data_IF_403237479689
#
_entry.id   IF_403237479689
#
_cell.length_a   1.000
_cell.length_b   1.000
_cell.length_c   1.000
_cell.angle_alpha   90.00
_cell.angle_beta   90.00
_cell.angle_gamma   90.00
#
_symmetry.space_group_name_H-M   'P 1'
#
loop_
_entity.id
_entity.type
_entity.pdbx_description
1 polymer ?
#
# COMPACT_ATOMS: atom_id res chain seq x y z
N UNK A 1 -11.92 52.57 28.73
CA UNK A 1 -13.04 51.50 28.29
C UNK A 1 -12.73 50.95 27.75
N UNK A 2 -12.76 49.43 28.37
CA UNK A 2 -12.61 47.95 27.84
C UNK A 2 -13.83 47.74 26.52
N UNK A 3 -13.18 47.40 25.37
CA UNK A 3 -14.04 46.85 24.71
C UNK A 3 -13.55 45.76 24.39
N UNK A 4 -14.18 44.39 24.39
CA UNK A 4 -14.23 43.01 24.02
C UNK A 4 -14.98 42.78 23.00
N UNK A 5 -14.30 42.26 22.17
CA UNK A 5 -15.27 41.53 20.49
C UNK A 5 -14.58 40.24 20.76
N UNK A 6 -15.32 39.16 20.88
CA UNK A 6 -15.99 37.88 21.07
C UNK A 6 -16.18 38.07 19.45
N UNK A 7 -15.27 36.99 18.76
CA UNK A 7 -15.70 35.59 18.75
C UNK A 7 -16.65 35.00 17.65
N UNK A 8 -15.90 34.55 16.33
CA UNK A 8 -16.86 33.72 15.62
C UNK A 8 -15.89 33.13 15.01
N UNK A 9 -16.29 31.49 15.37
CA UNK A 9 -15.87 30.34 15.04
C UNK A 9 -16.66 30.01 13.39
N UNK A 10 -15.24 29.67 12.59
CA UNK A 10 -15.50 29.04 11.17
C UNK A 10 -16.35 27.68 11.26
N UNK A 11 -17.49 27.49 10.34
CA UNK A 11 -19.03 26.83 10.45
C UNK A 11 -18.54 25.70 9.72
N UNK A 12 -17.92 24.69 10.42
CA UNK A 12 -17.76 23.09 9.34
C UNK A 12 -19.33 22.30 9.32
N UNK A 13 -20.17 22.45 8.09
CA UNK A 13 -20.74 21.36 8.62
C UNK A 13 -20.31 19.61 8.61
N UNK A 14 -20.64 19.26 10.05
CA UNK A 14 -20.75 18.12 10.51
C UNK A 14 -22.35 17.59 10.27
N UNK A 15 -22.64 16.78 9.35
CA UNK A 15 -23.52 15.84 9.02
C UNK A 15 -23.60 14.28 9.69
N UNK A 16 -24.52 14.45 11.07
CA UNK A 16 -24.87 13.70 11.82
C UNK A 16 -26.11 13.06 11.32
N UNK A 17 -26.05 12.22 11.30
CA UNK A 17 -27.44 10.73 10.43
C UNK A 17 -27.20 9.42 11.67
N UNK A 18 -27.83 9.41 12.45
CA UNK A 18 -28.31 7.84 13.15
C UNK A 18 -29.38 7.38 12.80
N UNK A 19 -28.92 6.22 12.42
CA UNK A 19 -30.65 5.38 12.70
C UNK A 19 -29.87 3.63 12.92
N UNK A 20 -30.22 3.38 14.25
CA UNK A 20 -30.05 2.07 14.56
C UNK A 20 -31.50 1.98 15.50
N UNK A 21 -32.57 1.18 15.59
CA UNK A 21 -32.34 -0.35 16.32
C UNK A 21 -32.72 -1.76 15.69
N UNK A 22 -32.94 -2.96 15.49
CA UNK A 22 -33.13 -3.80 16.82
C UNK A 22 -32.77 -5.14 16.75
N UNK A 23 -32.30 -5.46 17.93
CA UNK A 23 -31.46 -6.96 18.38
C UNK A 23 -33.00 -8.00 18.11
N UNK A 24 -33.26 -9.51 17.52
CA UNK A 24 -33.65 -10.38 18.60
C UNK A 24 -32.39 -11.66 18.65
N UNK A 25 -32.30 -12.17 19.54
CA UNK A 25 -32.14 -13.61 19.88
C UNK A 25 -33.57 -14.26 19.41
N UNK A 26 -33.06 -15.60 19.25
CA UNK A 26 -32.16 -16.83 20.35
C UNK A 26 -32.87 -18.30 18.90
N UNK A 27 -31.64 -18.97 19.72
CA UNK A 27 -31.55 -20.44 19.42
C UNK A 27 -31.80 -21.21 18.69
N UNK A 28 -31.19 -22.51 18.29
CA UNK A 28 -30.85 -23.63 17.41
C UNK A 28 -32.43 -24.89 17.72
N UNK A 29 -32.18 -25.35 16.55
CA UNK A 29 -32.78 -26.67 17.09
C UNK A 29 -31.64 -27.81 16.21
N UNK A 30 -32.05 -28.89 16.67
CA UNK A 30 -31.03 -30.14 16.69
C UNK A 30 -31.54 -31.39 15.94
N UNK A 31 -30.61 -31.97 15.64
CA UNK A 31 -30.90 -33.88 14.77
C UNK A 31 -31.51 -34.07 13.06
N UNK A 32 -30.49 -34.68 12.79
CA UNK A 32 -30.45 -35.97 12.12
C UNK A 32 -31.21 -35.83 10.76
N UNK A 33 -30.39 -35.90 9.73
CA UNK A 33 -30.63 -37.62 8.79
C UNK A 33 -29.54 -37.66 8.05
N UNK A 34 -28.57 -38.48 8.11
CA UNK A 34 -27.38 -39.21 7.36
C UNK A 34 -28.12 -39.98 6.09
N UNK A 35 -28.15 -39.59 4.37
CA UNK A 35 -27.92 -40.12 3.45
C UNK A 35 -27.11 -40.15 2.64
N UNK A 36 -26.08 -41.33 2.61
CA UNK A 36 -25.44 -41.39 1.54
C UNK A 36 -26.02 -41.70 0.26
N UNK A 37 -25.58 -40.64 -0.69
CA UNK A 37 -25.02 -41.07 -2.21
C UNK A 37 -23.94 -40.08 -2.97
N UNK A 38 -23.51 -41.31 -3.31
CA UNK A 38 -22.41 -41.27 -4.47
C UNK A 38 -22.65 -40.31 -5.49
N UNK A 39 -22.39 -39.33 -5.65
CA UNK A 39 -22.24 -38.17 -7.11
C UNK A 39 -20.79 -38.19 -7.31
N UNK A 40 -19.34 -38.77 -8.42
CA UNK A 40 -18.59 -38.45 -8.68
C UNK A 40 -18.44 -36.83 -9.00
N UNK A 41 -17.51 -36.53 -8.57
CA UNK A 41 -17.17 -34.79 -9.14
C UNK A 41 -15.99 -35.12 -10.26
N UNK A 42 -16.17 -34.76 -11.16
CA UNK A 42 -15.35 -33.90 -12.35
C UNK A 42 -14.20 -33.64 -12.14
N UNK A 43 -12.53 -34.25 -11.95
CA UNK A 43 -12.02 -33.25 -12.11
C UNK A 43 -11.54 -32.88 -13.16
N UNK A 44 -11.14 -31.46 -13.78
CA UNK A 44 -10.97 -31.18 -14.54
C UNK A 44 -9.56 -31.55 -15.52
N UNK A 45 -9.46 -32.59 -16.96
CA UNK A 45 -8.72 -33.04 -17.35
C UNK A 45 -7.64 -31.99 -18.69
N UNK A 46 -6.60 -32.05 -17.37
CA UNK A 46 -5.60 -30.85 -18.39
C UNK A 46 -4.84 -32.07 -18.71
N UNK A 47 -4.14 -31.92 -20.69
CA UNK A 47 -3.72 -33.29 -20.98
C UNK A 47 -2.33 -33.81 -20.87
N UNK A 48 -1.45 -33.09 -20.05
CA UNK A 48 0.10 -33.18 -19.71
C UNK A 48 0.55 -33.16 -18.85
N UNK A 49 0.69 -34.09 -18.03
CA UNK A 49 1.80 -34.96 -16.68
C UNK A 49 1.19 -36.40 -16.40
N UNK A 50 2.21 -37.16 -17.22
CA UNK A 50 2.36 -38.46 -17.62
C UNK A 50 3.94 -38.94 -16.29
N UNK A 51 3.16 -39.56 -15.00
CA UNK A 51 4.26 -40.12 -13.90
C UNK A 51 3.74 -41.63 -14.28
N UNK A 52 4.59 -41.84 -15.15
CA UNK A 52 5.00 -43.31 -15.01
C UNK A 52 5.79 -43.85 -14.67
N UNK A 53 5.82 -44.58 -12.91
CA UNK A 53 6.85 -45.42 -12.37
C UNK A 53 5.92 -46.13 -11.84
N UNK A 54 5.60 -47.96 -12.18
CA UNK A 54 5.13 -49.22 -11.47
C UNK A 54 6.07 -49.35 -10.98
N UNK A 55 6.22 -49.26 -9.80
CA UNK A 55 6.64 -50.46 -8.36
C UNK A 55 5.65 -51.75 -8.25
N UNK A 56 5.30 -52.81 -8.00
CA UNK A 56 4.73 -53.58 -7.38
C UNK A 56 4.69 -53.12 -5.88
N UNK A 57 2.85 -52.93 -5.18
CA UNK A 57 3.21 -52.70 -4.04
C UNK A 57 2.72 -54.01 -3.14
N UNK A 58 3.84 -54.71 -2.65
CA UNK A 58 3.84 -55.74 -1.73
C UNK A 58 2.16 -55.72 -0.53
N UNK A 59 2.12 -56.90 -0.18
CA UNK A 59 1.30 -57.13 1.75
C UNK A 59 0.37 -56.58 1.79
N UNK A 60 -0.93 -57.60 1.50
CA UNK A 60 -1.95 -57.66 2.48
C UNK A 60 -1.73 -59.23 3.57
N UNK A 61 -1.27 -59.11 4.87
CA UNK A 61 -1.40 -60.20 5.61
C UNK A 61 -2.48 -59.92 6.55
N UNK A 62 -3.32 -60.81 6.40
CA UNK A 62 -4.36 -61.18 7.38
C UNK A 62 -4.92 -62.58 7.52
N UNK A 63 -4.57 -62.97 8.90
CA UNK A 63 -4.25 -64.43 9.77
C UNK A 63 -5.97 -63.90 10.10
N UNK A 64 -6.76 -65.02 10.36
CA UNK A 64 -7.95 -65.19 10.96
C UNK A 64 -8.59 -66.47 10.39
N UNK A 65 -8.10 -67.66 10.82
CA UNK A 65 -9.07 -69.14 11.86
C UNK A 65 -10.51 -69.48 11.09
N UNK A 66 -9.86 -70.85 11.33
CA UNK A 66 -11.36 -71.83 11.66
C UNK A 66 -12.16 -72.05 10.05
N UNK A 67 -12.61 -73.38 10.01
CA UNK A 67 -13.05 -74.71 9.03
C UNK A 67 -12.25 -75.79 8.43
N UNK A 68 -12.43 -76.69 9.25
CA UNK A 68 -11.90 -77.91 8.65
C UNK A 68 -12.10 -78.25 7.60
N UNK A 69 -12.01 -79.43 6.27
CA UNK A 69 -12.28 -80.32 6.40
C UNK A 69 -11.12 -81.63 5.83
N UNK A 70 -11.64 -82.53 6.33
CA UNK A 70 -10.89 -83.86 6.60
C UNK A 70 -9.89 -84.70 5.28
N UNK A 71 -9.16 -85.57 5.42
CA UNK A 71 -8.47 -86.95 4.64
C UNK A 71 -7.91 -86.33 3.33
N UNK A 72 -6.59 -86.37 2.99
CA UNK A 72 -6.16 -87.84 2.98
C UNK A 72 -4.29 -87.97 2.79
N UNK A 73 -4.14 -89.49 2.91
CA UNK A 73 -2.92 -89.88 3.37
C UNK A 73 -1.74 -89.12 2.23
N UNK A 74 -0.96 -88.58 2.47
CA UNK A 74 1.17 -89.23 1.74
C UNK A 74 2.33 -88.80 2.84
N UNK A 75 2.52 -90.08 3.31
CA UNK A 75 3.52 -90.00 4.23
C UNK A 75 4.61 -90.07 3.24
N UNK A 76 5.50 -89.11 3.19
CA UNK A 76 7.02 -88.72 2.54
C UNK A 76 8.23 -88.45 3.42
N UNK A 77 8.61 -89.11 4.25
CA UNK A 77 9.90 -89.69 4.99
C UNK A 77 11.25 -89.25 4.51
N UNK A 78 11.71 -87.87 4.83
CA UNK A 78 12.98 -87.70 3.87
C UNK A 78 14.16 -88.00 5.51
N UNK A 79 15.04 -88.57 5.33
CA UNK A 79 15.43 -89.25 6.45
C UNK A 79 16.90 -88.10 6.76
N UNK A 80 16.99 -87.77 8.10
CA UNK A 80 18.58 -87.27 8.63
C UNK A 80 19.31 -88.61 8.48
N UNK A 81 20.30 -88.10 7.42
CA UNK A 81 21.91 -88.74 7.92
C UNK A 81 22.36 -87.70 7.92
N UNK A 82 22.73 -88.08 9.50
CA UNK A 82 23.84 -87.83 10.41
C UNK A 82 25.02 -88.35 10.18
N UNK A 83 26.14 -87.38 10.06
CA UNK A 83 27.65 -88.84 10.97
C UNK A 83 28.13 -88.94 9.78
N UNK A 84 29.19 -88.22 9.05
CA UNK A 84 30.60 -88.39 8.40
C UNK A 84 31.46 -86.45 8.58
N UNK A 85 31.22 -85.81 9.76
CA UNK A 85 31.74 -84.52 9.79
C UNK A 85 33.32 -85.26 10.14
N UNK A 86 34.29 -85.14 9.01
CA UNK A 86 35.63 -85.04 9.40
C UNK A 86 36.10 -83.91 9.72
N UNK A 87 37.21 -83.32 10.80
CA UNK A 87 37.58 -82.08 11.09
C UNK A 87 37.64 -81.40 9.98
N UNK A 88 38.00 -81.63 9.14
CA UNK A 88 38.27 -81.22 7.54
C UNK A 88 36.70 -80.00 6.92
N UNK A 89 35.58 -80.75 7.08
CA UNK A 89 34.58 -80.11 7.24
C UNK A 89 34.02 -79.51 7.58
N UNK A 90 34.38 -79.42 9.23
CA UNK A 90 33.78 -78.39 9.66
C UNK A 90 34.44 -77.29 9.96
N UNK A 91 35.31 -77.13 9.55
CA UNK A 91 36.28 -75.90 9.27
C UNK A 91 35.87 -75.05 7.91
N UNK A 92 35.58 -76.12 7.16
CA UNK A 92 34.74 -75.11 5.51
C UNK A 92 33.91 -74.59 5.88
N UNK A 93 32.99 -75.25 6.74
CA UNK A 93 31.42 -74.52 7.13
C UNK A 93 32.25 -73.46 8.25
N UNK A 94 33.37 -73.58 9.24
CA UNK A 94 32.90 -72.58 10.12
C UNK A 94 33.34 -71.20 9.58
N UNK A 95 34.51 -71.39 8.33
CA UNK A 95 34.71 -70.44 7.85
C UNK A 95 33.67 -69.49 6.53
N UNK A 96 32.53 -70.68 6.64
CA UNK A 96 31.59 -70.02 5.73
C UNK A 96 30.79 -69.69 6.40
N UNK A 97 30.41 -69.89 7.78
CA UNK A 97 29.67 -68.95 8.77
C UNK A 97 30.14 -67.79 8.69
N UNK A 98 31.52 -67.72 9.15
CA UNK A 98 32.48 -66.42 9.26
C UNK A 98 32.02 -65.48 7.95
N UNK A 99 32.17 -66.26 6.89
CA UNK A 99 31.76 -64.66 5.67
C UNK A 99 30.92 -64.50 5.45
N UNK A 100 29.32 -65.41 5.98
CA UNK A 100 28.05 -64.74 6.08
C UNK A 100 27.79 -64.13 7.24
N UNK A 101 28.80 -64.25 8.14
CA UNK A 101 28.25 -63.35 9.60
C UNK A 101 28.61 -61.85 8.82
N UNK A 102 29.86 -61.75 8.02
CA UNK A 102 30.60 -60.97 7.72
C UNK A 102 29.73 -59.60 7.06
N UNK A 103 29.45 -60.65 6.14
CA UNK A 103 28.47 -60.06 4.70
C UNK A 103 27.38 -59.58 5.73
N UNK A 104 26.53 -59.99 6.49
CA UNK A 104 25.64 -59.79 7.75
C UNK A 104 25.71 -58.49 8.32
N UNK A 105 26.73 -58.13 8.62
CA UNK A 105 27.09 -57.31 9.67
C UNK A 105 27.62 -56.12 8.39
N UNK A 106 27.84 -56.14 7.66
CA UNK A 106 28.40 -55.53 6.57
C UNK A 106 27.36 -55.03 5.78
N UNK A 107 26.64 -55.72 5.54
CA UNK A 107 24.76 -54.91 5.48
C UNK A 107 23.65 -54.39 6.01
N UNK A 108 24.16 -54.72 7.46
CA UNK A 108 23.51 -54.29 8.95
C UNK A 108 24.01 -52.49 8.82
N UNK A 109 25.63 -52.69 8.91
CA UNK A 109 26.32 -51.26 8.55
C UNK A 109 25.56 -50.45 7.30
N UNK A 110 25.66 -51.12 6.55
CA UNK A 110 25.16 -50.22 5.34
C UNK A 110 23.56 -49.64 5.46
N UNK A 111 22.74 -50.37 5.82
CA UNK A 111 21.60 -50.15 6.51
C UNK A 111 21.23 -48.76 7.22
N UNK A 112 21.92 -49.21 8.11
CA UNK A 112 21.97 -48.34 9.33
C UNK A 112 22.94 -46.60 8.83
N UNK A 113 23.52 -46.77 7.52
CA UNK A 113 24.16 -45.57 7.30
C UNK A 113 22.94 -44.85 6.52
N UNK A 114 22.68 -45.92 5.63
CA UNK A 114 21.16 -45.37 4.61
C UNK A 114 19.84 -44.56 5.56
N UNK A 115 20.05 -45.55 6.61
CA UNK A 115 18.89 -44.80 8.03
C UNK A 115 19.37 -43.91 8.41
N UNK A 116 20.34 -43.38 8.46
CA UNK A 116 20.55 -41.84 9.00
C UNK A 116 20.58 -40.99 8.43
N UNK A 117 20.89 -41.28 7.06
CA UNK A 117 21.05 -40.24 5.89
C UNK A 117 19.54 -40.17 5.66
N UNK A 118 19.03 -40.64 5.17
CA UNK A 118 17.11 -40.37 4.98
C UNK A 118 16.60 -39.40 6.72
N UNK A 119 16.92 -40.28 7.87
CA UNK A 119 16.54 -39.44 8.42
C UNK A 119 17.49 -37.73 8.65
N UNK A 120 18.57 -37.62 8.21
CA UNK A 120 19.13 -36.05 8.31
C UNK A 120 18.11 -35.62 6.87
N UNK A 121 17.98 -36.09 5.89
CA UNK A 121 17.15 -35.49 4.75
C UNK A 121 15.85 -34.99 4.89
N UNK A 122 15.22 -35.77 5.70
CA UNK A 122 13.89 -35.28 6.43
C UNK A 122 13.70 -34.43 7.07
N UNK A 123 14.75 -34.40 8.30
CA UNK A 123 14.96 -32.94 9.10
C UNK A 123 14.81 -32.06 8.04
N UNK A 124 15.73 -31.67 7.54
CA UNK A 124 16.50 -30.80 6.24
C UNK A 124 15.48 -30.26 5.29
N UNK A 125 14.56 -31.58 4.94
CA UNK A 125 12.97 -30.78 4.28
C UNK A 125 11.91 -30.45 5.01
N UNK A 126 11.46 -30.85 6.62
CA UNK A 126 10.99 -30.53 7.51
C UNK A 126 11.33 -29.09 7.74
N UNK A 127 12.75 -29.08 7.96
CA UNK A 127 13.08 -27.05 8.13
C UNK A 127 12.64 -26.25 7.26
N UNK A 128 12.82 -26.89 6.04
CA UNK A 128 12.64 -26.31 4.72
C UNK A 128 10.77 -25.91 4.21
N UNK A 129 10.45 -27.16 4.84
CA UNK A 129 8.55 -26.78 4.76
C UNK A 129 8.29 -25.57 5.87
N UNK A 130 8.86 -25.73 6.54
CA UNK A 130 8.01 -24.75 7.73
C UNK A 130 8.26 -23.82 7.37
N UNK A 131 10.15 -23.66 6.64
CA UNK A 131 10.06 -21.80 6.39
C UNK A 131 9.32 -21.72 5.08
N UNK A 132 9.01 -22.69 4.59
CA UNK A 132 8.08 -22.33 3.06
C UNK A 132 6.49 -21.44 3.70
N UNK A 133 6.41 -22.70 4.83
CA UNK A 133 4.93 -21.98 5.48
C UNK A 133 5.01 -20.88 6.04
N UNK A 134 5.93 -20.23 6.48
CA UNK A 134 5.78 -18.94 7.16
C UNK A 134 6.41 -17.83 6.10
N UNK A 135 6.86 -18.23 4.76
CA UNK A 135 6.89 -17.68 3.93
C UNK A 135 5.72 -17.16 3.09
N UNK A 136 4.90 -18.44 2.66
CA UNK A 136 3.49 -18.19 2.18
C UNK A 136 2.70 -17.28 3.17
N UNK A 137 2.99 -17.31 4.38
CA UNK A 137 1.80 -16.52 5.33
C UNK A 137 2.07 -15.01 5.32
N UNK A 138 3.61 -14.97 4.94
CA UNK A 138 4.29 -13.24 4.88
C UNK A 138 3.78 -12.67 3.83
N UNK A 139 3.50 -13.75 2.57
CA UNK A 139 3.33 -13.04 1.34
C UNK A 139 1.24 -13.21 0.78
N UNK A 140 0.82 -13.86 2.07
CA UNK A 140 -0.50 -13.70 2.52
C UNK A 140 -0.83 -11.76 2.63
N UNK A 141 -0.08 -11.67 3.88
CA UNK A 141 -0.08 -10.65 4.79
C UNK A 141 0.07 -9.50 3.89
N UNK A 142 1.04 -9.75 2.77
CA UNK A 142 1.60 -8.79 1.79
C UNK A 142 0.25 -8.66 0.39
N UNK A 143 0.00 -9.19 0.47
CA UNK A 143 -1.14 -9.35 -0.49
C UNK A 143 -2.28 -8.78 -0.07
N UNK A 144 -2.84 -8.93 1.00
CA UNK A 144 -3.77 -8.41 2.03
C UNK A 144 -3.25 -6.56 2.17
N UNK A 145 -2.22 -6.80 2.63
CA UNK A 145 -1.86 -5.04 2.39
C UNK A 145 -2.09 -4.30 1.37
N UNK A 146 -1.72 -4.70 0.15
CA UNK A 146 -1.31 -4.23 -0.73
C UNK A 146 -3.17 -4.50 -1.41
N UNK A 147 -3.82 -5.16 -1.39
CA UNK A 147 -5.47 -4.96 -1.87
C UNK A 147 -6.25 -3.84 -0.91
N UNK A 148 -5.42 -3.70 0.54
CA UNK A 148 -6.28 -2.62 1.18
C UNK A 148 -5.95 -1.19 0.59
N UNK A 149 -4.32 -1.20 0.06
CA UNK A 149 -4.14 0.04 -0.59
C UNK A 149 -4.66 0.63 -1.86
N UNK A 150 -5.50 -0.70 -2.16
CA UNK A 150 -5.56 -0.58 -3.87
C UNK A 150 -6.84 0.26 -3.56
N UNK A 151 -8.09 -0.70 -2.46
CA UNK A 151 -8.93 -0.15 -2.26
C UNK A 151 -9.26 0.74 -1.63
N UNK A 152 -8.77 1.27 -0.61
CA UNK A 152 -8.74 2.66 0.07
C UNK A 152 -8.61 4.15 -0.76
N UNK A 153 -7.40 3.30 -2.36
CA UNK A 153 -7.22 4.51 -3.07
C UNK A 153 -8.19 4.41 -4.31
N UNK A 154 -8.91 3.56 -4.56
CA UNK A 154 -9.84 3.23 -5.50
C UNK A 154 -9.07 2.82 -6.96
N UNK A 155 -7.58 2.83 -6.56
CA UNK A 155 -6.59 2.13 -7.51
C UNK A 155 -7.13 0.59 -8.37
N UNK A 156 -7.36 0.87 -9.93
CA UNK A 156 -7.75 -0.22 -10.33
C UNK A 156 -5.86 -0.44 -10.93
N UNK A 157 -5.65 -2.40 -10.50
CA UNK A 157 -4.14 -2.42 -10.01
C UNK A 157 -3.96 -2.89 -12.24
N UNK A 158 -4.92 -2.61 -13.30
CA UNK A 158 -4.60 -2.56 -14.05
C UNK A 158 -3.95 -1.44 -14.87
N UNK A 159 -4.67 -0.15 -14.41
CA UNK A 159 -4.89 1.10 -14.87
C UNK A 159 -3.60 2.06 -13.79
N UNK A 160 -2.95 1.49 -13.35
CA UNK A 160 -1.79 2.24 -12.26
C UNK A 160 -1.07 3.21 -13.06
N UNK A 161 -0.88 2.82 -14.51
CA UNK A 161 -0.06 4.02 -15.39
C UNK A 161 -0.68 5.53 -15.53
N UNK A 162 -1.83 5.45 -15.86
CA UNK A 162 -2.53 6.52 -15.80
C UNK A 162 -2.69 6.73 -14.58
N UNK A 163 -2.36 6.66 -12.92
CA UNK A 163 -2.46 7.46 -12.28
C UNK A 163 -0.74 8.45 -11.66
N UNK A 164 0.15 7.87 -12.53
CA UNK A 164 1.47 8.33 -12.52
C UNK A 164 1.51 9.62 -13.97
N UNK A 165 1.05 9.53 -14.88
CA UNK A 165 0.53 10.70 -15.82
C UNK A 165 -0.58 11.26 -15.33
N UNK A 166 -1.82 10.91 -14.87
CA UNK A 166 -2.69 12.09 -13.72
C UNK A 166 -1.93 12.97 -12.44
N UNK A 167 -0.73 12.31 -12.06
CA UNK A 167 -0.24 13.08 -10.94
C UNK A 167 0.42 14.16 -11.69
N UNK A 168 1.21 13.74 -12.75
CA UNK A 168 2.34 14.44 -13.55
C UNK A 168 1.86 15.50 -14.01
N UNK A 169 0.45 15.10 -14.83
CA UNK A 169 -0.44 16.43 -15.24
C UNK A 169 -0.37 17.32 -14.12
N UNK A 170 -1.11 16.86 -12.74
CA UNK A 170 -1.71 17.77 -11.81
C UNK A 170 -0.31 18.62 -11.32
N UNK A 171 0.53 17.93 -11.12
CA UNK A 171 2.50 18.71 -10.74
C UNK A 171 2.53 19.53 -12.09
N UNK A 172 2.40 19.07 -13.04
CA UNK A 172 2.65 20.55 -14.28
C UNK A 172 1.63 21.54 -13.97
N UNK A 173 0.23 21.40 -14.02
CA UNK A 173 -1.05 22.14 -13.74
C UNK A 173 -0.69 23.02 -12.77
N UNK A 174 0.06 22.31 -11.42
CA UNK A 174 0.09 23.49 -10.24
C UNK A 174 1.62 23.87 -10.29
N UNK A 175 2.47 23.78 -11.14
CA UNK A 175 3.71 24.65 -11.16
C UNK A 175 3.10 26.18 -11.72
N UNK A 176 2.19 25.52 -13.28
CA UNK A 176 1.83 27.06 -14.42
C UNK A 176 1.36 27.24 -13.53
N UNK A 177 0.08 27.31 -12.11
CA UNK A 177 -0.78 27.57 -11.87
C UNK A 177 -0.12 28.88 -10.86
N UNK A 178 1.41 28.31 -10.34
CA UNK A 178 2.02 28.89 -8.86
C UNK A 178 2.72 29.85 -9.64
N UNK A 179 3.49 29.28 -10.97
CA UNK A 179 4.37 30.68 -11.73
C UNK A 179 3.04 31.74 -12.60
N UNK A 180 1.71 31.83 -12.71
CA UNK A 180 1.20 32.88 -13.41
C UNK A 180 0.55 33.57 -11.50
N UNK A 181 0.31 32.60 -10.56
CA UNK A 181 -0.11 33.51 -9.67
C UNK A 181 1.28 34.83 -9.01
N UNK A 182 2.23 34.12 -9.26
CA UNK A 182 3.50 34.90 -8.99
C UNK A 182 3.78 36.04 -9.87
N UNK A 183 3.31 36.05 -11.26
CA UNK A 183 3.80 37.10 -12.15
C UNK A 183 2.61 37.91 -11.67
N UNK A 184 1.49 38.09 -11.65
CA UNK A 184 0.42 38.12 -11.70
C UNK A 184 0.35 39.12 -10.09
N UNK A 185 1.04 38.36 -8.96
CA UNK A 185 1.53 39.36 -7.96
C UNK A 185 2.51 40.02 -7.75
N UNK A 186 3.83 39.95 -8.75
CA UNK A 186 4.97 40.74 -9.33
C UNK A 186 3.75 42.00 -10.29
N UNK A 187 3.06 41.67 -11.08
CA UNK A 187 2.64 42.68 -11.51
C UNK A 187 1.09 44.04 -11.03
N UNK A 188 0.98 43.04 -10.24
CA UNK A 188 0.43 43.75 -8.88
C UNK A 188 0.87 45.08 -8.02
N UNK A 189 2.06 44.13 -7.58
CA UNK A 189 3.23 45.12 -6.71
C UNK A 189 3.77 46.42 -7.83
N UNK A 190 3.98 45.94 -8.36
CA UNK A 190 4.34 47.01 -9.87
C UNK A 190 3.25 47.99 -9.57
N UNK A 191 2.38 47.66 -10.38
CA UNK A 191 0.83 48.89 -10.61
C UNK A 191 0.71 49.39 -8.95
N UNK A 192 0.77 48.60 -8.23
CA UNK A 192 0.48 49.47 -6.63
C UNK A 192 1.79 50.67 -6.33
N UNK A 193 2.89 50.53 -6.82
CA UNK A 193 4.14 51.01 -7.12
C UNK A 193 3.89 52.90 -7.87
N UNK A 194 3.50 52.02 -9.25
CA UNK A 194 3.39 52.85 -9.77
C UNK A 194 2.23 54.32 -9.49
N UNK A 195 0.78 53.43 -9.44
CA UNK A 195 -0.57 54.35 -8.31
C UNK A 195 0.39 55.03 -7.67
N UNK A 196 0.85 54.71 -6.89
CA UNK A 196 1.38 55.68 -5.35
C UNK A 196 2.66 56.63 -5.76
N UNK A 197 3.30 56.69 -7.16
CA UNK A 197 3.74 57.40 -7.47
C UNK A 197 3.11 58.32 -7.98
N UNK A 198 2.06 58.44 -9.01
CA UNK A 198 1.64 59.21 -9.44
C UNK A 198 0.94 59.68 -8.65
N UNK A 199 0.02 59.42 -7.83
CA UNK A 199 -0.78 59.92 -6.87
C UNK A 199 0.30 61.25 -6.11
N UNK A 200 1.55 60.62 -5.51
CA UNK A 200 2.19 61.73 -5.13
C UNK A 200 2.49 63.05 -6.04
N UNK A 201 3.00 62.92 -7.43
CA UNK A 201 3.32 63.66 -8.61
C UNK A 201 1.75 64.61 -8.67
N UNK A 202 1.15 63.75 -8.85
CA UNK A 202 -0.26 64.73 -8.61
C UNK A 202 -0.69 65.52 -7.54
N UNK A 203 -0.32 65.27 -6.25
CA UNK A 203 -0.55 65.71 -5.32
C UNK A 203 0.31 66.87 -5.23
N UNK A 204 1.91 67.22 -5.97
CA UNK A 204 2.38 67.84 -6.06
C UNK A 204 2.00 69.24 -6.88
N UNK A 205 1.36 68.92 -8.03
CA UNK A 205 1.06 69.52 -9.08
C UNK A 205 0.14 70.51 -8.63
N UNK A 206 -0.98 69.34 -7.33
CA UNK A 206 -1.87 70.32 -7.16
C UNK A 206 -1.88 71.33 -6.27
N UNK A 207 -0.67 71.43 -5.45
CA UNK A 207 0.01 72.10 -4.25
C UNK A 207 0.34 73.24 -4.87
N UNK A 208 0.99 73.22 -6.00
CA UNK A 208 1.85 74.47 -6.88
C UNK A 208 0.49 75.12 -7.68
N UNK A 209 -0.51 74.38 -8.11
CA UNK A 209 -2.16 75.29 -9.18
C UNK A 209 -2.34 76.02 -7.58
N UNK A 210 -2.78 75.92 -6.55
CA UNK A 210 -3.53 76.47 -5.38
C UNK A 210 -2.22 77.79 -4.89
N UNK A 211 -0.90 77.62 -4.73
CA UNK A 211 -0.04 78.38 -5.03
C UNK A 211 -0.15 79.41 -5.95
N UNK A 212 -0.55 79.22 -7.18
CA UNK A 212 -0.56 79.60 -8.08
C UNK A 212 -1.83 80.88 -8.46
N UNK A 213 -2.47 80.09 -7.85
CA UNK A 213 -4.10 80.84 -8.07
C UNK A 213 -4.45 81.37 -6.50
N UNK A 214 -4.07 81.66 -5.63
CA UNK A 214 -3.18 82.65 -4.18
C UNK A 214 -2.74 83.74 -4.81
N UNK A 215 -1.60 83.53 -5.73
CA UNK A 215 -0.68 84.79 -6.02
C UNK A 215 -1.56 85.20 -7.08
N UNK A 216 -2.14 84.58 -8.33
CA UNK A 216 -3.59 85.43 -8.98
C UNK A 216 -4.11 86.04 -8.03
N UNK A 217 -4.85 85.55 -7.43
CA UNK A 217 -5.59 85.93 -6.49
C UNK A 217 -5.11 87.85 -5.99
N UNK A 218 -3.60 87.60 -4.90
CA UNK A 218 -3.21 88.60 -4.78
C UNK A 218 -2.92 89.77 -5.95
N UNK A 219 -2.45 89.28 -6.85
CA UNK A 219 -2.17 90.60 -7.86
C UNK A 219 -4.23 91.13 -8.48
N UNK A 220 -4.84 90.55 -8.28
CA UNK A 220 -5.91 91.15 -8.85
C UNK A 220 -6.44 92.01 -7.78
N UNK A 221 -6.31 91.97 -6.49
CA UNK A 221 -6.83 92.47 -5.30
C UNK A 221 -5.53 93.85 -5.60
N UNK A 222 -4.53 93.78 -5.71
CA UNK A 222 -3.21 94.98 -6.04
C UNK A 222 -3.75 95.63 -7.11
N UNK A 223 -4.08 95.17 -7.93
CA UNK A 223 -4.46 95.23 -9.59
C UNK A 223 -6.14 96.75 -8.94
N UNK A 224 -6.79 96.15 -8.27
CA UNK A 224 -8.14 96.93 -7.66
C UNK A 224 -7.81 97.71 -6.66
N UNK A 225 -6.78 97.45 -5.98
CA UNK A 225 -6.23 98.63 -5.17
C UNK A 225 -5.74 99.74 -5.63
N UNK A 226 -5.20 99.21 -6.79
CA UNK A 226 -3.95 100.91 -7.71
C UNK A 226 -4.55 101.38 -8.61
N UNK A 227 -6.10 100.39 -8.71
CA UNK A 227 -7.19 101.41 -9.90
C UNK A 227 -7.66 102.52 -8.79
N UNK A 228 -8.26 102.00 -7.82
CA UNK A 228 -8.69 103.10 -6.53
C UNK A 228 -7.70 104.05 -6.22
N UNK A 229 -6.57 103.91 -6.25
CA UNK A 229 -5.15 104.91 -6.07
C UNK A 229 -5.45 106.31 -7.12
N UNK A 230 -5.20 105.35 -8.46
CA UNK A 230 -5.24 106.10 -9.66
C UNK A 230 -6.34 107.16 -9.57
N UNK A 231 -7.76 106.70 -9.28
CA UNK A 231 -9.13 107.17 -9.49
C UNK A 231 -8.98 108.57 -8.36
N UNK A 232 -8.57 108.33 -7.28
CA UNK A 232 -8.34 109.32 -6.03
C UNK A 232 -6.89 110.66 -6.43
N UNK A 233 -6.18 109.99 -7.19
CA UNK A 233 -5.52 111.11 -7.81
C UNK A 233 -6.02 111.73 -8.92
N UNK A 234 -6.48 111.06 -9.51
CA UNK A 234 -7.25 111.71 -11.01
C UNK A 234 -8.68 112.90 -10.45
N UNK A 235 -9.40 112.43 -9.40
CA UNK A 235 -10.18 113.25 -8.76
C UNK A 235 -9.23 114.12 -8.01
N UNK A 236 -8.50 114.21 -7.46
CA UNK A 236 -7.58 115.20 -6.54
C UNK A 236 -7.21 116.78 -7.83
N UNK A 237 -6.71 115.77 -8.76
CA UNK A 237 -5.99 116.54 -9.49
C UNK A 237 -7.43 117.38 -10.26
N UNK A 238 -8.52 116.89 -10.84
CA UNK A 238 -9.45 117.32 -11.47
C UNK A 238 -9.77 118.58 -10.40
N UNK A 239 -10.27 118.50 -9.33
CA UNK A 239 -10.29 119.82 -8.01
C UNK A 239 -9.55 120.59 -8.08
N UNK A 240 -8.07 120.04 -8.29
CA UNK A 240 -6.86 121.07 -7.93
C UNK A 240 -7.41 122.01 -9.21
N UNK A 241 -7.13 121.86 -10.40
CA UNK A 241 -7.67 122.25 -11.60
C UNK A 241 -8.45 123.01 -12.02
N UNK A 242 -9.58 123.11 -10.91
CA UNK A 242 -10.80 123.83 -10.45
C UNK A 242 -10.54 125.04 -9.72
N UNK A 243 -9.86 125.10 -8.91
CA UNK A 243 -9.24 125.71 -8.02
C UNK A 243 -7.95 126.94 -8.72
N UNK A 244 -7.67 126.97 -9.61
CA UNK A 244 -6.61 127.78 -10.64
C UNK A 244 -7.69 128.25 -11.70
#
# INVERSE_FOLDING_TARGET
AAAIMDGEGSRIPVYGGAHRPAETQVTFPSKKQCTTKTADLEFSKDPNFNFGSSIPADGVFKAGNQGLPKSAKKVEQFSRKAATRGPLNRYKLEAELKTKNELLETAKQHLHSRLTEAQSTIKELKEENDGLVQEVENLKKFQETCMVILESRNIDPVTGSNILEQEEETQECQKQSTLLTEKLIKELRLFNQTCAKEAKELQAVMDKWKSAEEESQRSLENHSSFQAEMKEHMTTLDELERLL
#
